data_IF_395061814647
#
_entry.id   IF_395061814647
#
_cell.length_a   1.000
_cell.length_b   1.000
_cell.length_c   1.000
_cell.angle_alpha   90.00
_cell.angle_beta   90.00
_cell.angle_gamma   90.00
#
_symmetry.space_group_name_H-M   'P 1'
#
loop_
_entity.id
_entity.type
_entity.pdbx_description
1 polymer ?
#
# COMPACT_ATOMS: atom_id res chain seq x y z
N UNK A 1 -46.64 61.55 9.83
CA UNK A 1 -45.41 60.87 9.59
C UNK A 1 -44.24 59.63 10.44
N UNK A 2 -44.21 58.40 10.15
CA UNK A 2 -43.97 57.12 10.67
C UNK A 2 -44.03 56.27 9.91
N UNK A 3 -44.42 56.31 8.89
CA UNK A 3 -44.94 54.90 8.36
C UNK A 3 -44.12 54.32 7.16
N UNK A 4 -43.47 55.28 6.87
CA UNK A 4 -42.27 54.95 5.26
C UNK A 4 -40.84 54.11 5.50
N UNK A 5 -40.68 54.31 6.64
CA UNK A 5 -39.30 54.21 7.03
C UNK A 5 -38.90 52.71 7.71
N UNK A 6 -40.10 52.22 7.97
CA UNK A 6 -40.21 50.45 8.05
C UNK A 6 -40.34 49.80 6.49
N UNK A 7 -40.78 50.00 5.90
CA UNK A 7 -41.19 49.43 4.61
C UNK A 7 -39.57 49.09 4.24
N UNK A 8 -39.07 50.31 3.88
CA UNK A 8 -37.69 50.54 3.41
C UNK A 8 -36.53 49.43 4.00
N UNK A 9 -36.19 49.84 5.15
CA UNK A 9 -35.87 49.11 6.56
C UNK A 9 -36.05 47.62 6.57
N UNK A 10 -36.77 46.66 6.32
CA UNK A 10 -37.56 45.54 5.88
C UNK A 10 -37.00 44.84 4.38
N UNK A 11 -37.26 46.34 3.27
CA UNK A 11 -36.45 45.76 1.61
C UNK A 11 -34.82 45.58 1.68
N UNK A 12 -34.59 46.34 2.56
CA UNK A 12 -33.26 46.46 2.57
C UNK A 12 -32.33 45.55 2.87
N UNK A 13 -33.05 44.90 4.14
CA UNK A 13 -32.47 43.41 5.02
C UNK A 13 -33.01 42.46 4.19
N UNK A 14 -34.09 42.54 3.71
CA UNK A 14 -34.60 40.66 2.46
C UNK A 14 -33.59 41.34 1.62
N UNK A 15 -32.35 42.48 0.85
CA UNK A 15 -31.80 42.66 0.01
C UNK A 15 -30.52 42.08 0.52
N UNK A 16 -30.00 42.56 1.49
CA UNK A 16 -28.81 42.30 2.34
C UNK A 16 -28.83 40.60 2.76
N UNK A 17 -29.73 40.32 3.70
CA UNK A 17 -30.02 38.75 3.53
C UNK A 17 -29.98 38.01 2.45
N UNK A 18 -30.76 38.22 0.84
CA UNK A 18 -30.18 37.71 -0.16
C UNK A 18 -29.13 37.68 -0.83
N UNK A 19 -28.28 39.03 -0.43
CA UNK A 19 -26.83 38.85 -1.31
C UNK A 19 -25.69 38.30 -0.04
N UNK A 20 -25.93 38.00 1.17
CA UNK A 20 -25.29 37.11 2.00
C UNK A 20 -25.21 35.59 1.28
N UNK A 21 -27.38 35.23 1.23
CA UNK A 21 -27.51 34.45 0.76
C UNK A 21 -26.34 33.38 -0.91
N UNK A 22 -26.68 34.67 -1.40
CA UNK A 22 -25.91 34.54 -2.55
C UNK A 22 -24.54 34.29 -2.40
N UNK A 23 -23.76 34.89 -2.05
CA UNK A 23 -22.46 35.03 -1.49
C UNK A 23 -22.17 33.56 -0.97
N UNK A 24 -22.66 33.21 -0.22
CA UNK A 24 -22.47 31.61 0.50
C UNK A 24 -22.23 30.71 0.05
N UNK A 25 -24.04 30.90 -1.50
CA UNK A 25 -23.85 29.66 -2.45
C UNK A 25 -23.19 30.09 -3.34
N UNK A 26 -22.26 30.77 -3.79
CA UNK A 26 -21.56 30.69 -5.07
C UNK A 26 -19.62 30.49 -3.94
N UNK A 27 -19.50 30.87 -2.61
CA UNK A 27 -18.46 30.24 -2.05
C UNK A 27 -18.32 28.55 -2.02
N UNK A 28 -19.89 28.01 -1.78
CA UNK A 28 -20.06 26.27 -1.73
C UNK A 28 -19.87 26.20 -2.84
N UNK A 29 -20.07 26.11 -3.75
CA UNK A 29 -20.20 26.04 -5.50
C UNK A 29 -18.44 26.40 -5.54
N UNK A 30 -18.02 27.10 -5.31
CA UNK A 30 -16.24 26.94 -5.31
C UNK A 30 -15.55 25.57 -4.72
N UNK A 31 -15.92 25.84 -3.91
CA UNK A 31 -15.67 24.65 -2.60
C UNK A 31 -15.90 23.34 -3.12
N UNK A 32 -17.00 23.34 -3.75
CA UNK A 32 -17.13 21.38 -4.34
C UNK A 32 -16.42 21.73 -5.49
N UNK A 33 -16.02 22.90 -6.52
CA UNK A 33 -15.32 22.25 -7.52
C UNK A 33 -14.32 22.47 -7.16
N UNK A 34 -13.25 23.23 -5.75
CA UNK A 34 -12.12 22.92 -5.81
C UNK A 34 -12.10 21.59 -5.22
N UNK A 35 -12.92 20.99 -4.28
CA UNK A 35 -12.42 19.85 -3.89
C UNK A 35 -12.62 18.80 -5.16
N UNK A 36 -13.71 19.05 -5.88
CA UNK A 36 -13.60 17.81 -7.00
C UNK A 36 -12.77 17.85 -7.98
N UNK A 37 -12.03 19.09 -8.15
CA UNK A 37 -11.10 19.26 -9.45
C UNK A 37 -9.85 18.70 -8.91
N UNK A 38 -9.23 19.71 -7.64
CA UNK A 38 -8.04 20.01 -7.08
C UNK A 38 -7.36 19.17 -6.78
N UNK A 39 -8.00 19.21 -5.32
CA UNK A 39 -7.21 19.00 -3.98
C UNK A 39 -8.93 18.67 -3.12
N UNK A 40 -8.28 17.44 -2.21
CA UNK A 40 -9.17 16.69 -1.11
C UNK A 40 -8.32 17.14 -0.10
N UNK A 41 -9.14 16.99 1.34
CA UNK A 41 -8.68 16.66 2.51
C UNK A 41 -9.20 15.44 3.31
N UNK A 42 -7.95 14.78 3.88
CA UNK A 42 -8.47 13.23 4.67
C UNK A 42 -8.11 13.21 5.80
N UNK A 43 -8.25 12.56 6.43
CA UNK A 43 -8.04 12.39 8.16
C UNK A 43 -7.37 10.94 8.11
N UNK A 44 -6.12 10.69 8.42
CA UNK A 44 -5.51 9.17 8.82
C UNK A 44 -6.30 8.43 10.02
N UNK A 45 -7.07 7.20 9.83
CA UNK A 45 -7.59 6.71 11.21
C UNK A 45 -6.91 5.74 11.21
N UNK A 46 -6.24 4.93 10.52
CA UNK A 46 -5.48 3.43 10.93
C UNK A 46 -3.74 3.96 10.95
N UNK A 47 -3.10 2.46 11.81
CA UNK A 47 -1.50 2.83 11.39
C UNK A 47 -1.05 2.14 10.18
N UNK A 48 -1.69 1.83 9.36
CA UNK A 48 -0.99 0.97 8.34
C UNK A 48 -0.41 1.87 7.73
N UNK A 49 0.13 3.42 7.52
CA UNK A 49 1.45 3.83 7.25
C UNK A 49 2.39 4.78 8.50
N UNK A 50 2.24 4.10 9.76
CA UNK A 50 2.72 4.46 10.76
C UNK A 50 4.25 5.13 10.37
N UNK A 51 4.88 6.08 11.17
CA UNK A 51 6.23 6.70 11.07
C UNK A 51 5.82 7.80 10.02
N UNK A 52 5.54 6.82 8.88
CA UNK A 52 5.02 7.91 7.67
C UNK A 52 4.30 8.93 7.49
N UNK A 53 3.10 8.32 7.96
CA UNK A 53 1.25 9.22 8.26
C UNK A 53 0.77 8.60 9.81
N UNK A 54 0.83 9.68 10.34
CA UNK A 54 0.44 9.06 11.66
C UNK A 54 -1.44 8.84 12.11
N UNK A 55 -1.64 8.12 13.06
CA UNK A 55 -3.35 8.18 12.55
C UNK A 55 -3.68 10.06 13.81
N UNK A 56 -4.22 10.71 13.44
CA UNK A 56 -5.13 11.80 13.55
C UNK A 56 -3.66 12.66 12.67
N UNK A 57 -3.43 12.29 11.69
CA UNK A 57 -2.50 13.37 10.63
C UNK A 57 -3.74 13.45 9.60
N UNK A 58 -4.03 14.82 8.86
CA UNK A 58 -4.68 15.73 8.37
C UNK A 58 -3.82 16.08 7.05
N UNK A 59 -4.27 15.17 6.20
CA UNK A 59 -3.48 15.19 4.72
C UNK A 59 -4.06 16.48 3.57
N UNK A 60 -3.41 16.86 2.75
CA UNK A 60 -3.70 17.11 1.71
C UNK A 60 -3.49 16.70 0.29
N UNK A 61 -4.35 16.01 -0.57
CA UNK A 61 -4.21 15.03 -1.71
C UNK A 61 -4.48 15.99 -2.84
N UNK A 62 -3.51 15.92 -3.98
CA UNK A 62 -3.69 16.50 -5.14
C UNK A 62 -4.12 15.57 -6.37
N UNK A 63 -5.22 16.30 -6.28
CA UNK A 63 -5.92 15.07 -8.04
C UNK A 63 -5.20 15.49 -9.08
N UNK A 64 -4.70 17.01 -8.97
CA UNK A 64 -4.17 17.05 -10.10
C UNK A 64 -2.83 16.26 -10.27
N UNK A 65 -2.08 15.69 -10.01
CA UNK A 65 -0.78 15.32 -10.00
C UNK A 65 -1.09 13.98 -10.97
N UNK A 66 -2.02 13.31 -10.19
CA UNK A 66 -2.39 12.18 -11.65
C UNK A 66 -4.03 12.38 -12.66
N UNK A 67 -4.19 13.82 -12.65
CA UNK A 67 -5.51 14.16 -13.45
C UNK A 67 -6.47 13.82 -12.41
N UNK A 68 -7.02 14.55 -12.53
CA UNK A 68 -8.77 14.84 -12.09
C UNK A 68 -9.78 13.74 -12.52
N UNK A 69 -10.85 12.92 -12.03
CA UNK A 69 -11.72 12.24 -12.52
C UNK A 69 -13.04 12.79 -12.25
N UNK A 70 -13.62 12.57 -14.13
CA UNK A 70 -15.03 12.65 -13.90
C UNK A 70 -16.09 12.34 -12.61
N UNK A 71 -17.38 12.62 -11.94
CA UNK A 71 -18.25 11.71 -11.17
C UNK A 71 -18.65 11.08 -12.08
N UNK A 72 -18.75 9.26 -11.33
CA UNK A 72 -19.08 8.37 -12.00
C UNK A 72 -20.56 7.92 -11.33
N UNK A 73 -21.22 8.33 -10.03
CA UNK A 73 -22.49 8.53 -9.28
C UNK A 73 -23.16 10.16 -9.20
N UNK A 74 -24.65 10.12 -9.64
CA UNK A 74 -24.88 11.18 -9.69
C UNK A 74 -25.57 10.87 -8.02
N UNK A 75 -25.01 12.13 -6.91
CA UNK A 75 -25.83 12.23 -5.94
C UNK A 75 -25.55 13.65 -4.79
N UNK A 76 -26.33 13.75 -3.58
CA UNK A 76 -25.86 14.70 -2.93
C UNK A 76 -24.14 14.88 -2.57
N UNK A 77 -23.57 15.83 -2.92
CA UNK A 77 -22.15 16.25 -1.89
C UNK A 77 -22.43 16.28 -0.79
N UNK A 78 -21.12 15.41 -0.12
CA UNK A 78 -20.93 15.41 1.30
C UNK A 78 -22.11 14.11 2.29
N UNK A 79 -22.61 13.55 1.28
CA UNK A 79 -23.99 12.35 1.95
C UNK A 79 -23.56 11.26 1.12
N UNK A 80 -24.64 10.46 1.88
CA UNK A 80 -24.29 8.83 1.48
C UNK A 80 -25.46 8.80 0.17
N UNK A 81 -26.18 9.95 0.28
CA UNK A 81 -27.17 9.63 -0.88
C UNK A 81 -26.96 9.43 -2.31
N UNK A 82 -27.29 8.68 -3.00
CA UNK A 82 -27.17 8.89 -4.74
C UNK A 82 -28.45 8.45 -5.25
N UNK A 83 -28.60 8.26 -6.52
CA UNK A 83 -29.08 7.79 -7.47
C UNK A 83 -28.94 6.52 -7.54
N UNK A 84 -29.65 5.29 -7.74
CA UNK A 84 -29.57 4.09 -7.74
C UNK A 84 -29.85 3.73 -9.33
N UNK A 85 -28.91 3.12 -10.28
CA UNK A 85 -29.01 2.43 -11.27
C UNK A 85 -28.62 4.13 -12.56
N UNK A 86 -28.18 5.02 -12.07
CA UNK A 86 -27.37 6.33 -12.86
C UNK A 86 -25.66 6.54 -12.53
N UNK A 87 -25.38 5.64 -13.73
CA UNK A 87 -23.87 6.03 -13.88
C UNK A 87 -23.27 6.73 -15.20
N UNK A 88 -22.36 7.15 -15.33
CA UNK A 88 -22.00 8.25 -15.85
C UNK A 88 -20.31 7.52 -16.69
N UNK A 89 -20.09 8.06 -17.73
CA UNK A 89 -18.65 7.36 -18.31
C UNK A 89 -17.89 7.78 -17.52
N UNK A 90 -16.75 6.41 -16.97
CA UNK A 90 -15.32 7.57 -16.48
C UNK A 90 -14.76 7.98 -17.41
N UNK A 91 -14.01 9.32 -16.81
CA UNK A 91 -13.13 10.00 -17.61
C UNK A 91 -11.94 10.61 -16.77
N UNK A 92 -10.62 10.61 -17.25
CA UNK A 92 -9.47 11.40 -16.39
C UNK A 92 -9.02 11.92 -16.90
N UNK A 93 -9.04 13.73 -16.95
CA UNK A 93 -8.28 14.16 -17.45
C UNK A 93 -6.32 14.48 -17.05
N UNK A 94 -6.09 15.09 -18.30
CA UNK A 94 -4.34 14.66 -18.29
C UNK A 94 -4.30 15.55 -16.74
N UNK A 95 -2.80 14.69 -15.76
CA UNK A 95 -2.04 15.09 -14.62
C UNK A 95 -0.85 15.73 -15.32
N UNK A 96 -0.47 16.36 -14.08
CA UNK A 96 1.16 16.91 -14.24
C UNK A 96 2.10 15.68 -14.35
N UNK A 97 1.49 14.77 -13.74
CA UNK A 97 2.49 13.46 -13.19
C UNK A 97 2.25 12.38 -13.60
N UNK A 98 2.95 11.12 -13.56
CA UNK A 98 1.79 9.54 -14.08
C UNK A 98 2.45 9.57 -12.12
N UNK A 99 1.52 7.74 -11.91
CA UNK A 99 1.99 7.50 -10.83
C UNK A 99 3.35 6.95 -10.75
N UNK A 100 4.04 7.05 -9.49
CA UNK A 100 5.34 6.50 -9.71
C UNK A 100 5.36 5.45 -8.41
N UNK A 101 6.53 4.74 -8.69
CA UNK A 101 6.95 3.65 -7.22
C UNK A 101 7.14 4.73 -6.27
N UNK A 102 6.80 4.04 -5.14
CA UNK A 102 7.60 5.23 -4.03
C UNK A 102 6.11 6.49 -3.74
N UNK A 103 5.06 6.68 -4.38
CA UNK A 103 4.10 7.42 -4.38
C UNK A 103 3.35 7.18 -3.08
N UNK A 104 2.62 8.12 -1.98
CA UNK A 104 1.62 7.43 -1.21
C UNK A 104 0.24 8.15 -1.89
N UNK A 105 0.00 7.13 -2.60
CA UNK A 105 -1.88 7.05 -3.08
C UNK A 105 -3.01 7.50 -2.31
N UNK A 106 -3.49 8.24 -2.72
CA UNK A 106 -5.07 7.92 -2.01
C UNK A 106 -6.14 7.00 -2.91
N UNK A 107 -6.90 6.27 -2.45
CA UNK A 107 -7.46 5.84 -3.65
C UNK A 107 -8.86 4.80 -3.15
N UNK A 108 -9.66 4.97 -3.98
CA UNK A 108 -10.84 3.89 -3.50
C UNK A 108 -10.58 2.75 -3.32
N UNK A 109 -10.84 1.78 -1.84
CA UNK A 109 -10.87 0.66 -1.80
C UNK A 109 -12.02 -0.30 -2.84
N UNK A 110 -10.44 -1.28 -3.97
CA UNK A 110 -10.82 -1.91 -4.85
C UNK A 110 -12.29 -3.17 -4.64
N UNK A 111 -12.14 -3.89 -3.66
CA UNK A 111 -12.99 -4.83 -3.37
C UNK A 111 -14.36 -4.26 -3.46
N UNK A 112 -14.75 -2.81 -2.63
CA UNK A 112 -16.09 -3.09 -2.63
C UNK A 112 -16.91 -2.98 -3.94
N UNK A 113 -18.28 -3.23 -3.73
CA UNK A 113 -19.25 -2.98 -5.20
C UNK A 113 -20.28 -2.04 -5.12
N UNK A 114 -19.84 -0.90 -3.97
CA UNK A 114 -20.54 0.70 -4.66
C UNK A 114 -19.99 0.98 -5.50
N UNK A 115 -20.19 2.16 -6.13
CA UNK A 115 -19.79 3.39 -7.34
C UNK A 115 -18.34 3.50 -6.89
N UNK A 116 -17.45 3.82 -7.70
CA UNK A 116 -16.17 4.54 -7.37
C UNK A 116 -15.72 5.15 -6.74
N UNK A 117 -16.88 6.44 -6.67
CA UNK A 117 -16.98 7.37 -6.16
C UNK A 117 -17.52 7.81 -4.99
N UNK A 118 -18.45 6.37 -4.07
CA UNK A 118 -18.28 6.23 -2.79
C UNK A 118 -18.14 5.49 -2.61
N UNK A 119 -17.08 4.35 -2.35
CA UNK A 119 -16.00 3.58 -2.22
C UNK A 119 -15.21 4.07 -0.85
N UNK A 120 -14.82 4.04 0.21
CA UNK A 120 -14.26 4.33 1.72
C UNK A 120 -12.66 4.48 0.85
N UNK A 121 -12.06 5.56 0.83
CA UNK A 121 -10.73 6.14 0.65
C UNK A 121 -9.37 5.14 1.10
N UNK A 122 -8.89 5.20 0.66
CA UNK A 122 -7.76 4.21 1.75
C UNK A 122 -6.26 4.62 1.04
N UNK A 123 -5.33 4.86 2.00
CA UNK A 123 -3.75 5.49 1.68
C UNK A 123 -2.41 4.32 1.73
N UNK A 124 -1.92 4.17 0.65
CA UNK A 124 -0.95 3.16 0.77
C UNK A 124 0.45 3.55 -0.41
N UNK A 125 1.15 2.88 -0.16
CA UNK A 125 2.31 3.60 -1.28
C UNK A 125 2.17 2.43 -1.98
N UNK A 126 2.49 3.23 -3.54
CA UNK A 126 2.67 2.09 -4.61
C UNK A 126 3.92 1.66 -4.55
N UNK A 127 4.10 -0.14 -4.83
CA UNK A 127 5.16 -0.82 -4.82
C UNK A 127 5.38 -1.25 -5.99
N UNK A 128 4.57 -1.90 -6.51
CA UNK A 128 4.63 -2.15 -7.68
C UNK A 128 3.75 -1.68 -9.02
N UNK A 129 4.17 -1.52 -10.12
CA UNK A 129 4.10 -0.56 -11.19
C UNK A 129 3.22 -1.75 -12.45
N UNK A 130 2.75 -1.06 -12.83
CA UNK A 130 2.46 -1.80 -14.22
C UNK A 130 2.94 -2.53 -14.77
N UNK A 131 3.21 -3.58 -15.37
CA UNK A 131 4.08 -4.63 -16.10
C UNK A 131 4.85 -5.22 -15.19
N UNK A 132 5.18 -4.87 -14.39
CA UNK A 132 6.11 -5.34 -13.01
C UNK A 132 5.91 -7.20 -12.73
N UNK A 133 6.65 -7.83 -12.31
CA UNK A 133 6.27 -8.90 -11.17
C UNK A 133 6.66 -8.56 -9.59
N UNK A 134 6.08 -8.84 -9.25
CA UNK A 134 6.10 -8.68 -7.66
C UNK A 134 6.10 -10.34 -6.96
N UNK A 135 7.27 -10.33 -6.04
CA UNK A 135 6.73 -11.49 -4.88
C UNK A 135 7.27 -10.56 -3.80
N UNK A 136 7.22 -12.06 -2.64
CA UNK A 136 7.65 -11.05 -1.42
C UNK A 136 8.44 -12.67 -0.35
N UNK A 137 10.09 -12.61 0.13
CA UNK A 137 9.93 -13.59 0.24
C UNK A 137 11.14 -13.38 1.71
N UNK A 138 10.31 -13.84 3.05
CA UNK A 138 11.07 -13.71 4.22
C UNK A 138 10.91 -12.01 4.24
N UNK A 139 9.72 -11.18 4.03
CA UNK A 139 9.07 -9.86 4.16
C UNK A 139 10.14 -9.05 3.21
N UNK A 140 10.77 -9.29 2.56
CA UNK A 140 11.54 -8.80 1.68
C UNK A 140 10.69 -8.73 0.21
N UNK A 141 10.25 -7.52 -0.23
CA UNK A 141 9.62 -7.45 -1.33
C UNK A 141 10.78 -7.48 -2.63
N UNK A 142 10.47 -8.03 -3.71
CA UNK A 142 11.32 -8.08 -4.62
C UNK A 142 10.38 -7.93 -6.03
N UNK A 143 10.78 -6.88 -7.06
CA UNK A 143 10.26 -6.45 -8.18
C UNK A 143 11.23 -7.00 -9.16
N UNK A 144 10.40 -7.82 -10.31
CA UNK A 144 11.03 -8.55 -11.36
C UNK A 144 12.35 -9.40 -11.06
N UNK A 145 12.53 -10.14 -9.72
CA UNK A 145 13.54 -10.32 -9.31
C UNK A 145 14.40 -9.97 -8.29
N UNK A 146 14.50 -8.44 -8.76
CA UNK A 146 15.30 -7.68 -7.83
C UNK A 146 14.96 -7.12 -5.93
N UNK A 147 15.43 -7.31 -5.61
CA UNK A 147 14.99 -6.50 -3.91
C UNK A 147 14.67 -5.51 -4.32
N UNK A 148 13.81 -5.15 -3.19
CA UNK A 148 13.69 -3.77 -3.40
C UNK A 148 12.97 -3.45 -1.25
N UNK A 149 14.33 -2.86 -0.91
CA UNK A 149 14.02 -3.11 0.91
C UNK A 149 13.20 -1.89 1.07
N UNK A 150 12.78 -2.08 2.64
CA UNK A 150 12.05 -1.03 3.12
C UNK A 150 12.79 0.40 3.25
N UNK A 151 12.15 1.01 2.79
CA UNK A 151 12.72 3.10 2.96
C UNK A 151 12.48 3.29 4.04
N UNK A 152 12.89 4.83 3.77
CA UNK A 152 12.94 5.05 5.36
C UNK A 152 11.69 5.62 5.48
N UNK A 153 11.27 5.32 7.36
CA UNK A 153 9.72 5.55 8.02
C UNK A 153 9.18 4.22 7.46
N UNK A 154 9.22 3.01 7.03
CA UNK A 154 8.63 1.85 6.56
C UNK A 154 9.52 1.19 8.22
N UNK A 155 8.48 0.03 8.61
CA UNK A 155 8.62 -0.71 9.73
C UNK A 155 8.10 -1.90 9.50
N UNK A 156 8.32 -3.20 10.17
CA UNK A 156 8.00 -4.62 10.40
C UNK A 156 8.44 -4.76 11.69
N UNK A 157 8.01 -6.18 11.81
CA UNK A 157 8.20 -6.94 13.17
C UNK A 157 9.96 -7.52 12.84
N UNK A 158 10.42 -7.55 14.08
CA UNK A 158 11.38 -8.43 14.49
C UNK A 158 12.04 -9.01 15.85
N UNK A 159 12.06 -10.26 15.36
CA UNK A 159 12.36 -11.10 16.88
C UNK A 159 13.84 -10.59 17.50
N UNK A 160 13.51 -9.98 18.66
CA UNK A 160 14.64 -9.50 19.36
C UNK A 160 14.83 -10.52 20.71
N UNK A 161 16.12 -11.21 20.40
CA UNK A 161 16.66 -12.04 22.00
C UNK A 161 17.54 -11.43 22.92
N UNK A 162 16.46 -11.12 24.13
CA UNK A 162 17.83 -10.56 24.84
C UNK A 162 18.28 -11.38 25.48
N UNK A 163 19.74 -10.58 26.32
CA UNK A 163 20.91 -10.95 26.94
C UNK A 163 20.10 -11.27 27.86
N UNK A 164 19.24 -10.57 28.81
CA UNK A 164 18.79 -10.97 30.15
C UNK A 164 17.21 -11.10 29.83
N UNK A 165 16.62 -11.84 30.38
CA UNK A 165 15.03 -12.68 29.91
C UNK A 165 14.19 -11.60 31.08
N UNK A 166 14.80 -10.51 32.21
CA UNK A 166 14.04 -9.54 32.77
C UNK A 166 14.26 -8.17 32.22
N UNK A 167 15.04 -8.56 31.40
CA UNK A 167 15.41 -6.86 30.71
C UNK A 167 14.13 -6.45 30.16
N UNK A 168 13.86 -5.04 30.15
CA UNK A 168 12.10 -4.27 29.99
C UNK A 168 13.57 -3.29 29.23
N UNK A 169 13.06 -2.87 27.91
CA UNK A 169 12.65 -1.72 27.23
C UNK A 169 12.38 -0.56 27.88
N UNK A 170 12.81 0.25 28.30
CA UNK A 170 12.24 1.73 28.74
C UNK A 170 11.80 2.42 27.84
N UNK A 171 10.54 2.87 27.80
CA UNK A 171 9.88 3.75 26.87
C UNK A 171 10.68 5.26 26.60
N UNK A 172 11.42 5.78 26.81
CA UNK A 172 12.55 6.53 26.44
C UNK A 172 13.52 6.02 25.59
N UNK A 173 13.68 4.82 25.76
CA UNK A 173 14.43 4.06 24.43
C UNK A 173 13.87 3.69 23.46
N UNK A 174 12.98 3.05 23.52
CA UNK A 174 11.62 2.80 22.40
C UNK A 174 11.46 4.26 21.47
N UNK A 175 11.33 5.39 22.15
CA UNK A 175 11.43 6.38 21.22
C UNK A 175 12.71 7.24 20.67
N UNK A 176 13.84 6.73 21.41
CA UNK A 176 15.00 7.24 21.17
C UNK A 176 15.67 6.28 20.09
N UNK A 177 14.86 4.65 19.32
CA UNK A 177 15.61 4.00 18.39
C UNK A 177 14.12 3.72 17.48
N UNK A 178 13.15 4.88 17.35
CA UNK A 178 12.21 4.31 16.75
C UNK A 178 11.56 2.89 16.75
N UNK A 179 11.38 3.11 17.94
CA UNK A 179 10.69 1.52 18.27
C UNK A 179 9.09 1.87 18.54
N UNK A 180 8.13 1.61 18.06
CA UNK A 180 6.72 1.56 17.86
C UNK A 180 5.71 0.99 19.21
N UNK A 181 5.91 -0.44 19.07
CA UNK A 181 5.42 -1.64 19.85
C UNK A 181 6.44 -2.53 20.12
N UNK A 182 6.31 -2.80 21.10
CA UNK A 182 7.29 -4.36 21.54
C UNK A 182 6.23 -5.19 22.31
N UNK A 183 5.86 -6.63 21.52
CA UNK A 183 5.02 -7.94 21.84
C UNK A 183 5.82 -8.46 22.99
N UNK A 184 4.90 -9.08 23.20
CA UNK A 184 6.17 -10.37 24.62
C UNK A 184 6.05 -11.61 23.73
N UNK A 185 6.47 -12.47 23.45
CA UNK A 185 6.22 -13.76 23.06
C UNK A 185 6.76 -14.86 24.17
N UNK A 186 6.24 -15.92 24.01
CA UNK A 186 5.86 -17.29 24.74
C UNK A 186 7.52 -17.92 25.30
N UNK A 187 8.27 -17.48 24.92
CA UNK A 187 9.63 -17.18 25.81
C UNK A 187 9.76 -15.75 26.14
N UNK A 188 10.27 -15.69 27.61
CA UNK A 188 10.96 -14.49 28.11
C UNK A 188 12.10 -13.95 27.87
N UNK A 189 13.20 -14.22 27.10
CA UNK A 189 14.10 -14.30 26.59
C UNK A 189 13.70 -13.35 25.04
N UNK A 190 12.80 -13.71 24.20
CA UNK A 190 12.10 -13.06 23.63
C UNK A 190 11.53 -12.35 23.18
N UNK A 191 10.81 -11.38 22.25
CA UNK A 191 10.51 -10.18 22.10
C UNK A 191 10.05 -10.11 20.81
N UNK A 192 8.76 -9.38 20.06
CA UNK A 192 8.87 -8.86 19.02
C UNK A 192 8.18 -7.36 18.97
N UNK A 193 9.17 -6.81 18.28
CA UNK A 193 9.59 -5.24 18.05
C UNK A 193 9.34 -4.85 17.10
N UNK A 194 8.33 -3.98 16.90
CA UNK A 194 8.09 -3.12 15.49
C UNK A 194 8.39 -1.89 15.56
N UNK A 195 9.71 -2.13 14.46
CA UNK A 195 10.54 -0.87 14.06
C UNK A 195 10.45 -0.47 12.80
N UNK A 196 11.30 0.55 12.70
CA UNK A 196 12.31 0.62 11.27
C UNK A 196 13.37 -0.01 11.07
N UNK A 197 14.17 -0.57 10.02
CA UNK A 197 15.17 -0.86 9.93
C UNK A 197 16.37 -0.13 10.78
N UNK A 198 16.43 0.96 10.43
CA UNK A 198 17.13 1.67 11.80
C UNK A 198 17.10 1.38 13.08
N UNK A 199 16.12 1.73 13.20
CA UNK A 199 15.82 1.03 14.86
C UNK A 199 15.93 -0.07 15.16
N UNK A 200 16.07 -1.30 13.94
CA UNK A 200 16.83 -2.36 14.34
C UNK A 200 18.05 -2.51 14.58
N UNK A 201 18.88 -1.63 13.56
CA UNK A 201 20.43 -1.53 13.25
C UNK A 201 20.87 -1.34 15.03
N UNK A 202 20.18 0.51 15.91
CA UNK A 202 20.41 0.61 16.47
C UNK A 202 20.35 -0.13 18.07
N UNK A 203 19.20 -1.06 17.60
CA UNK A 203 19.07 -2.11 18.74
C UNK A 203 19.73 -2.99 18.54
N UNK A 204 20.46 -3.70 17.67
CA UNK A 204 21.86 -4.72 17.44
C UNK A 204 23.35 -4.49 17.92
N UNK A 205 23.65 -2.92 18.40
CA UNK A 205 24.43 -2.57 18.79
C UNK A 205 24.50 -1.99 20.42
N UNK A 206 23.05 -3.04 21.04
CA UNK A 206 22.94 -2.62 22.56
C UNK A 206 23.49 -4.34 23.08
N UNK A 207 24.39 -3.44 24.65
CA UNK A 207 24.41 -5.05 25.32
C UNK A 207 23.54 -6.24 25.78
N UNK A 208 22.06 -5.76 25.64
CA UNK A 208 21.30 -6.25 25.88
C UNK A 208 20.69 -6.94 25.05
N UNK A 209 21.04 -6.69 23.75
CA UNK A 209 20.47 -7.47 22.33
C UNK A 209 21.47 -8.87 22.28
N UNK A 210 21.11 -9.67 22.38
CA UNK A 210 21.79 -11.04 21.67
C UNK A 210 21.66 -11.01 19.86
N UNK A 211 20.52 -11.37 19.36
CA UNK A 211 20.14 -11.03 18.05
C UNK A 211 18.99 -10.35 17.75
N UNK A 212 18.93 -9.93 16.57
CA UNK A 212 17.77 -9.23 15.74
C UNK A 212 17.67 -10.05 14.56
N UNK A 213 16.38 -10.41 13.98
CA UNK A 213 16.19 -10.46 13.43
C UNK A 213 15.07 -10.50 12.41
N UNK A 214 14.28 -10.63 11.10
CA UNK A 214 12.91 -10.53 10.65
C UNK A 214 12.01 -11.25 11.11
N UNK A 215 11.08 -10.66 11.95
CA UNK A 215 9.88 -11.95 12.16
C UNK A 215 9.00 -12.30 11.52
N UNK A 216 9.27 -13.50 10.97
CA UNK A 216 8.47 -14.13 9.24
C UNK A 216 7.28 -14.57 10.00
N UNK A 217 6.25 -14.58 9.51
CA UNK A 217 5.42 -15.19 9.53
C UNK A 217 5.05 -16.67 8.77
N UNK A 218 5.28 -18.10 9.94
CA UNK A 218 4.66 -19.17 9.06
C UNK A 218 3.38 -19.46 9.74
N UNK A 219 2.16 -18.75 8.84
CA UNK A 219 1.06 -19.47 9.59
C UNK A 219 -0.19 -19.70 8.20
N UNK A 220 -0.40 -21.08 8.02
CA UNK A 220 -1.47 -21.50 6.99
C UNK A 220 -2.77 -20.56 7.46
N UNK A 221 -2.91 -19.96 8.45
CA UNK A 221 -4.02 -19.27 8.89
C UNK A 221 -4.32 -18.05 7.34
N UNK A 222 -3.49 -17.70 6.92
CA UNK A 222 -3.28 -16.62 5.91
C UNK A 222 -4.00 -16.85 4.46
N UNK A 223 -3.34 -18.36 4.38
CA UNK A 223 -4.04 -18.94 2.92
C UNK A 223 -5.05 -18.46 2.58
N UNK A 224 -6.44 -18.35 2.84
CA UNK A 224 -7.89 -17.97 2.33
C UNK A 224 -7.72 -16.85 2.49
N UNK A 225 -7.12 -16.01 2.75
CA UNK A 225 -7.42 -14.23 3.28
C UNK A 225 -6.33 -13.42 2.56
N UNK A 226 -5.69 -14.28 1.82
CA UNK A 226 -4.37 -13.66 0.72
C UNK A 226 -5.26 -13.69 -0.60
N UNK A 227 -4.61 -12.58 -0.92
CA UNK A 227 -5.26 -12.47 -2.83
C UNK A 227 -4.16 -12.96 -4.00
N UNK A 228 -4.53 -13.92 -4.80
CA UNK A 228 -5.38 -14.73 -5.08
C UNK A 228 -5.36 -16.06 -3.67
N UNK A 229 -6.34 -16.45 -3.06
CA UNK A 229 -6.57 -17.36 -1.95
C UNK A 229 -6.18 -18.58 -2.76
N UNK A 230 -5.71 -19.47 -1.50
CA UNK A 230 -5.57 -20.80 -1.94
C UNK A 230 -4.22 -21.18 -2.28
N UNK A 231 -3.67 -20.48 -2.19
CA UNK A 231 -2.18 -20.32 -2.59
C UNK A 231 -0.95 -20.57 -2.29
N UNK A 232 -1.30 -20.78 -0.57
CA UNK A 232 -0.11 -20.90 0.28
C UNK A 232 1.07 -19.38 0.84
N UNK A 233 -0.08 -18.88 0.16
CA UNK A 233 0.50 -17.18 0.47
C UNK A 233 0.63 -17.16 1.74
N UNK A 234 1.28 -15.90 2.39
CA UNK A 234 1.15 -15.34 3.99
C UNK A 234 1.90 -13.87 3.40
N UNK A 235 1.27 -13.09 4.64
CA UNK A 235 1.89 -11.41 4.06
C UNK A 235 3.58 -11.88 3.84
N UNK A 236 4.11 -12.24 4.26
CA UNK A 236 5.46 -12.29 4.41
C UNK A 236 6.24 -13.41 3.02
N UNK A 237 5.66 -14.38 2.61
CA UNK A 237 5.59 -14.87 1.62
C UNK A 237 4.76 -15.39 0.69
N UNK A 238 4.93 -14.42 -0.44
CA UNK A 238 3.82 -13.93 -1.41
C UNK A 238 4.37 -13.95 -3.03
N UNK A 239 3.30 -14.49 -3.93
CA UNK A 239 3.96 -14.14 -5.78
C UNK A 239 4.68 -15.76 -5.97
N UNK A 240 5.35 -15.23 -7.16
CA UNK A 240 5.15 -13.85 -8.01
C UNK A 240 3.74 -14.33 -8.51
N UNK A 241 3.60 -12.51 -8.56
CA UNK A 241 2.59 -11.91 -9.56
C UNK A 241 2.67 -10.84 -10.25
N UNK A 242 2.17 -11.07 -11.55
CA UNK A 242 2.84 -9.72 -12.73
C UNK A 242 1.41 -8.75 -12.55
N UNK A 243 1.74 -7.93 -12.48
CA UNK A 243 0.59 -6.33 -12.07
C UNK A 243 0.49 -6.25 -13.88
N UNK A 244 -1.09 -6.05 -13.99
CA UNK A 244 -1.44 -6.15 -15.06
C UNK A 244 -0.93 -4.59 -15.55
N UNK A 245 -1.04 -4.46 -16.84
CA UNK A 245 -0.43 -3.16 -17.86
C UNK A 245 -1.70 -2.58 -18.79
N UNK A 246 -1.83 -1.42 -18.82
CA UNK A 246 -2.63 -1.18 -19.73
C UNK A 246 -1.96 -1.69 -21.72
N UNK A 247 -3.40 -2.50 -22.60
CA UNK A 247 -2.96 -2.79 -23.67
C UNK A 247 -1.94 -4.33 -23.50
N UNK A 248 -1.19 -4.69 -22.21
CA UNK A 248 -0.99 -6.02 -22.42
C UNK A 248 -1.97 -7.09 -22.42
N UNK A 249 -1.19 -7.89 -23.52
CA UNK A 249 -2.30 -9.50 -23.07
C UNK A 249 -1.45 -10.72 -22.54
N UNK A 250 -2.14 -11.33 -21.78
CA UNK A 250 -1.88 -12.33 -21.10
C UNK A 250 -2.73 -14.01 -21.29
N UNK A 251 -1.91 -14.97 -21.49
CA UNK A 251 -2.58 -16.21 -21.48
C UNK A 251 -2.56 -16.34 -20.64
N UNK A 252 -4.44 -16.77 -20.07
CA UNK A 252 -4.80 -17.41 -19.48
C UNK A 252 -4.48 -18.66 -19.42
N UNK A 253 -4.88 -19.38 -17.70
CA UNK A 253 -4.16 -20.56 -17.47
C UNK A 253 -4.99 -21.04 -15.92
N UNK A 254 -5.01 -22.20 -15.76
CA UNK A 254 -5.50 -21.93 -14.21
C UNK A 254 -5.24 -21.35 -13.67
N UNK A 255 -3.98 -21.62 -13.50
CA UNK A 255 -2.93 -20.86 -12.68
C UNK A 255 -2.69 -19.66 -12.93
N UNK A 256 -3.33 -18.95 -13.78
CA UNK A 256 -2.96 -17.03 -13.03
C UNK A 256 -4.64 -17.14 -12.87
N UNK A 257 -5.82 -17.75 -13.27
CA UNK A 257 -7.12 -17.20 -13.55
C UNK A 257 -7.50 -16.77 -12.11
N UNK A 258 -7.09 -17.25 -11.16
CA UNK A 258 -7.51 -16.46 -9.41
C UNK A 258 -7.13 -15.14 -9.72
N UNK A 259 -6.19 -14.91 -9.91
CA UNK A 259 -5.25 -14.07 -10.18
C UNK A 259 -6.70 -13.13 -11.07
N UNK A 260 -6.35 -12.96 -12.40
CA UNK A 260 -7.24 -11.77 -13.08
C UNK A 260 -8.31 -12.08 -13.50
N UNK A 261 -8.95 -13.28 -12.53
CA UNK A 261 -10.74 -13.22 -13.09
C UNK A 261 -11.14 -11.76 -12.55
N UNK A 262 -10.90 -11.11 -10.77
CA UNK A 262 -11.79 -10.66 -10.23
C UNK A 262 -11.26 -9.37 -11.23
N UNK A 263 -10.19 -9.49 -12.02
CA UNK A 263 -10.16 -8.06 -12.45
C UNK A 263 -10.80 -7.92 -13.37
N UNK A 264 -10.31 -8.91 -14.71
CA UNK A 264 -11.83 -8.88 -15.84
C UNK A 264 -13.06 -8.25 -15.44
N UNK A 265 -13.89 -9.09 -14.12
CA UNK A 265 -14.83 -9.04 -13.84
C UNK A 265 -15.05 -7.73 -13.24
N UNK A 266 -14.55 -7.26 -12.26
CA UNK A 266 -14.57 -6.55 -11.21
C UNK A 266 -14.38 -5.21 -11.79
N UNK A 267 -13.03 -5.02 -12.15
CA UNK A 267 -12.49 -3.62 -12.83
C UNK A 267 -12.65 -3.03 -13.61
N UNK A 268 -12.65 -4.32 -15.14
CA UNK A 268 -13.18 -4.28 -16.34
C UNK A 268 -14.48 -4.26 -17.04
N UNK A 269 -15.64 -4.79 -15.97
CA UNK A 269 -16.77 -5.04 -16.35
C UNK A 269 -17.17 -6.15 -17.26
N UNK A 270 -16.32 -7.25 -17.81
CA UNK A 270 -16.32 -8.19 -18.34
C UNK A 270 -17.53 -9.30 -17.07
N UNK A 271 -18.00 -10.30 -18.40
CA UNK A 271 -18.66 -11.27 -17.64
C UNK A 271 -17.03 -12.50 -18.32
N UNK A 272 -16.89 -13.38 -16.88
CA UNK A 272 -15.70 -14.14 -17.21
C UNK A 272 -16.09 -15.71 -16.62
N UNK A 273 -15.71 -16.39 -17.26
CA UNK A 273 -15.41 -18.11 -16.74
C UNK A 273 -15.02 -19.10 -17.47
N UNK A 274 -14.02 -20.19 -16.50
CA UNK A 274 -13.38 -20.82 -16.90
C UNK A 274 -13.78 -22.12 -17.46
N UNK A 275 -14.02 -22.44 -18.73
CA UNK A 275 -14.74 -23.11 -19.07
C UNK A 275 -14.13 -24.67 -19.33
N UNK A 276 -12.59 -24.84 -18.88
CA UNK A 276 -11.51 -26.17 -19.01
C UNK A 276 -10.26 -25.35 -18.34
N UNK A 277 -9.24 -26.04 -18.23
CA UNK A 277 -7.78 -25.71 -17.60
C UNK A 277 -6.93 -24.83 -18.49
N UNK A 278 -6.99 -25.01 -20.04
CA UNK A 278 -6.88 -24.16 -21.33
C UNK A 278 -8.23 -22.66 -21.77
N UNK A 279 -9.17 -23.51 -21.97
CA UNK A 279 -10.06 -22.49 -22.55
C UNK A 279 -11.11 -21.70 -21.63
N UNK A 280 -11.23 -20.00 -21.73
CA UNK A 280 -12.32 -19.58 -20.92
C UNK A 280 -13.35 -18.39 -21.77
N UNK A 281 -14.46 -18.17 -21.52
CA UNK A 281 -15.52 -17.29 -22.07
C UNK A 281 -15.12 -15.86 -21.59
N UNK A 282 -14.91 -14.49 -22.22
CA UNK A 282 -15.37 -13.60 -21.77
C UNK A 282 -16.36 -12.99 -22.82
N UNK A 283 -17.24 -12.42 -22.38
CA UNK A 283 -18.47 -11.82 -22.74
C UNK A 283 -19.06 -12.62 -23.73
N UNK A 284 -18.99 -14.07 -23.57
CA UNK A 284 -19.85 -15.67 -24.12
C UNK A 284 -18.82 -15.74 -25.30
N UNK A 285 -17.82 -14.68 -25.40
CA UNK A 285 -16.24 -15.48 -26.63
C UNK A 285 -15.62 -16.35 -26.12
N UNK A 286 -15.49 -17.33 -26.87
CA UNK A 286 -14.48 -18.46 -26.25
C UNK A 286 -12.80 -17.81 -26.54
N UNK A 287 -12.10 -17.90 -25.64
CA UNK A 287 -10.59 -17.54 -25.52
C UNK A 287 -9.80 -18.14 -24.45
N UNK A 288 -8.42 -17.76 -24.66
CA UNK A 288 -7.33 -18.18 -24.06
C UNK A 288 -5.87 -17.29 -23.55
N UNK A 289 -6.97 -15.79 -24.19
CA UNK A 289 -6.07 -14.58 -23.98
C UNK A 289 -6.80 -13.42 -23.36
N UNK A 290 -6.13 -12.65 -23.05
CA UNK A 290 -6.91 -11.31 -22.56
C UNK A 290 -5.89 -10.21 -22.47
N UNK A 291 -6.65 -8.90 -22.91
CA UNK A 291 -5.18 -7.57 -22.69
C UNK A 291 -6.47 -6.68 -22.22
N UNK A 292 -5.52 -6.43 -21.31
CA UNK A 292 -6.14 -5.17 -20.33
C UNK A 292 -6.40 -3.64 -20.62
N UNK A 293 -7.41 -3.29 -20.27
CA UNK A 293 -7.87 -2.06 -20.73
C UNK A 293 -7.30 -0.42 -19.31
N UNK A 294 -6.60 -0.96 -18.28
CA UNK A 294 -6.12 0.00 -17.73
C UNK A 294 -4.78 -0.61 -16.71
N UNK A 295 -4.29 0.17 -16.41
CA UNK A 295 -2.99 0.25 -15.26
C UNK A 295 -3.31 -0.20 -13.95
N UNK A 296 -2.63 -0.85 -13.88
CA UNK A 296 -2.69 -1.47 -12.12
C UNK A 296 -1.57 -1.39 -11.39
N UNK A 297 -1.95 -1.19 -10.20
CA UNK A 297 -0.73 -1.00 -9.20
C UNK A 297 -0.91 -1.70 -8.27
N UNK A 298 0.11 -2.31 -7.33
CA UNK A 298 0.23 -3.26 -6.29
C UNK A 298 0.87 -2.20 -5.06
N UNK A 299 0.00 -1.93 -4.47
CA UNK A 299 -0.10 -0.87 -3.02
C UNK A 299 0.01 -1.40 -1.72
N UNK A 300 1.16 -1.23 -0.71
CA UNK A 300 1.84 -1.62 0.30
C UNK A 300 1.66 -0.96 2.04
N UNK A 301 1.26 -0.77 2.76
CA UNK A 301 1.38 -0.46 3.82
C UNK A 301 2.98 0.32 4.55
N UNK A 302 3.31 1.71 4.93
CA UNK A 302 4.50 1.23 5.42
C UNK A 302 4.96 0.59 7.11
N UNK A 303 3.74 0.48 7.49
CA UNK A 303 3.65 -0.74 8.40
C UNK A 303 3.32 -1.66 8.26
N UNK A 304 4.67 -2.37 7.68
CA UNK A 304 4.24 -3.63 7.19
C UNK A 304 3.27 -4.89 7.64
N UNK A 305 3.29 -4.96 8.87
CA UNK A 305 3.04 -5.79 9.34
C UNK A 305 1.31 -5.43 10.64
N UNK A 306 1.30 -4.12 10.04
CA UNK A 306 -0.22 -3.60 10.49
C UNK A 306 -1.06 -3.40 9.50
N UNK A 307 -0.94 -3.74 7.84
CA UNK A 307 -1.69 -3.28 6.85
C UNK A 307 -2.16 -4.36 6.12
N UNK A 308 -3.19 -4.13 6.20
CA UNK A 308 -4.41 -4.74 5.19
C UNK A 308 -3.55 -4.10 4.07
N UNK A 309 -3.63 -4.46 2.71
CA UNK A 309 -3.21 -4.10 1.82
C UNK A 309 -3.59 -4.82 0.03
N UNK A 310 -2.63 -4.56 -1.13
CA UNK A 310 -2.77 -5.77 -1.98
C UNK A 310 -2.34 -6.91 -1.61
N UNK A 311 -1.71 -7.52 -0.65
CA UNK A 311 -1.68 -8.62 -0.47
C UNK A 311 -2.18 -9.29 0.10
N UNK A 312 -3.93 -8.65 0.32
CA UNK A 312 -5.31 -9.06 0.89
C UNK A 312 -5.90 -8.82 -0.38
N UNK A 313 -6.21 -7.80 -0.80
CA UNK A 313 -7.38 -8.03 -1.87
C UNK A 313 -7.04 -7.20 -3.11
N UNK A 314 -5.63 -7.62 -3.81
CA UNK A 314 -5.29 -7.07 -5.51
C UNK A 314 -4.93 -5.82 -5.29
N UNK A 315 -4.83 -5.72 -6.65
CA UNK A 315 -4.32 -4.69 -7.65
C UNK A 315 -5.35 -3.97 -7.10
N UNK A 316 -4.72 -2.08 -7.47
CA UNK A 316 -5.44 -0.85 -7.55
C UNK A 316 -5.53 -0.65 -8.55
N UNK A 317 -6.55 -0.43 -9.33
CA UNK A 317 -6.79 -0.04 -10.68
C UNK A 317 -6.80 1.38 -10.60
N UNK A 318 -6.34 2.19 -12.22
CA UNK A 318 -6.27 3.69 -12.06
C UNK A 318 -7.46 4.13 -11.88
N UNK A 319 -8.33 3.79 -12.01
CA UNK A 319 -10.11 4.38 -12.06
C UNK A 319 -9.87 4.49 -10.47
N UNK A 320 -9.57 3.50 -9.87
CA UNK A 320 -9.80 3.90 -8.12
C UNK A 320 -8.96 4.97 -7.83
N UNK A 321 -7.59 5.31 -8.67
CA UNK A 321 -6.69 6.18 -7.75
C UNK A 321 -7.25 7.77 -7.67
N UNK A 322 -7.23 8.25 -6.36
CA UNK A 322 -7.62 9.76 -6.11
C UNK A 322 -6.72 10.51 -7.03
N UNK A 323 -5.79 10.59 -5.85
CA UNK A 323 -4.65 11.41 -6.22
C UNK A 323 -2.94 11.21 -5.22
N UNK A 324 -2.26 12.01 -5.36
CA UNK A 324 -0.94 11.68 -4.65
C UNK A 324 -1.30 12.55 -3.25
N UNK A 325 -0.53 11.62 -2.12
CA UNK A 325 -0.67 12.89 -0.60
C UNK A 325 0.36 12.98 -0.70
N UNK A 326 0.37 14.79 -0.37
CA UNK A 326 1.69 15.66 -0.68
C UNK A 326 1.90 16.39 0.57
N UNK A 327 1.36 16.71 1.40
CA UNK A 327 1.56 16.98 2.43
C UNK A 327 0.76 16.68 3.37
N UNK A 328 0.84 16.77 5.24
CA UNK A 328 0.39 16.83 6.16
C UNK A 328 0.24 18.32 6.72
N UNK A 329 -1.54 19.00 6.45
CA UNK A 329 -1.57 20.23 7.11
C UNK A 329 -1.99 20.55 8.51
N UNK A 330 -2.40 19.36 8.89
CA UNK A 330 -2.74 19.62 10.12
C UNK A 330 -2.28 18.03 11.17
N UNK A 331 -1.92 17.80 12.36
CA UNK A 331 -1.68 16.76 13.23
C UNK A 331 -2.42 16.89 14.50
N UNK A 332 -2.75 16.28 15.00
CA UNK A 332 -3.07 15.86 16.11
C UNK A 332 -3.00 14.71 16.81
N UNK A 333 -2.75 14.74 18.11
CA UNK A 333 -2.23 13.69 19.16
C UNK A 333 -3.47 13.46 19.92
N UNK A 334 -4.20 12.24 19.90
CA UNK A 334 -5.18 12.07 20.39
C UNK A 334 -4.45 11.03 22.00
N UNK A 335 -3.35 10.91 22.06
CA UNK A 335 -2.88 10.90 23.70
C UNK A 335 -2.37 11.06 24.31
N UNK A 336 -1.78 12.29 23.86
CA UNK A 336 -1.39 14.11 24.66
C UNK A 336 -2.36 15.29 24.46
N UNK A 337 -3.54 14.79 23.96
CA UNK A 337 -4.76 15.91 23.56
C UNK A 337 -4.50 16.80 22.83
N UNK A 338 -2.85 17.48 22.19
CA UNK A 338 -2.06 18.49 21.54
C UNK A 338 -1.90 18.28 20.39
N UNK A 339 -1.97 19.61 19.49
CA UNK A 339 -1.59 19.34 18.14
C UNK A 339 0.09 19.06 18.47
N UNK A 340 0.82 18.02 17.31
CA UNK A 340 1.68 17.77 16.35
C UNK A 340 2.52 18.49 16.37
N UNK A 341 3.18 19.70 16.31
CA UNK A 341 3.86 21.11 15.64
C UNK A 341 4.66 21.18 14.28
N UNK A 342 5.52 19.90 15.13
CA UNK A 342 6.55 19.23 13.94
C UNK A 342 6.06 18.50 13.21
N UNK A 343 4.80 18.17 12.85
CA UNK A 343 4.47 17.55 11.41
C UNK A 343 3.23 18.62 10.72
N UNK A 344 2.71 19.57 11.36
CA UNK A 344 2.24 21.08 10.26
C UNK A 344 3.37 21.19 9.54
N UNK A 345 2.27 21.42 7.61
CA UNK A 345 3.23 21.53 6.71
C UNK A 345 4.26 20.87 6.75
N UNK A 346 4.10 19.72 6.62
CA UNK A 346 5.30 18.87 6.85
C UNK A 346 4.99 18.02 5.45
N UNK A 347 5.76 17.39 4.30
CA UNK A 347 6.32 17.11 3.24
C UNK A 347 5.69 15.98 3.41
N UNK A 348 4.93 14.45 2.47
CA UNK A 348 4.85 13.53 2.29
C UNK A 348 5.89 12.99 1.16
N UNK A 349 6.91 11.93 2.31
CA UNK A 349 7.97 11.43 1.09
C UNK A 349 7.63 10.58 0.03
N UNK A 350 7.79 10.60 -1.05
CA UNK A 350 7.21 9.59 -2.30
C UNK A 350 8.78 8.32 -2.68
N UNK A 351 8.81 8.49 -3.89
CA UNK A 351 9.96 7.58 -4.36
C UNK A 351 11.56 8.09 -3.34
N UNK A 352 11.53 9.16 -3.09
CA UNK A 352 12.98 9.56 -1.99
C UNK A 352 12.74 8.85 -1.09
N UNK A 353 11.83 7.82 -0.56
CA UNK A 353 11.92 6.86 0.74
C UNK A 353 12.78 5.52 0.36
N UNK A 354 12.83 5.56 -0.95
CA UNK A 354 13.81 4.10 -0.91
C UNK A 354 15.18 4.74 -1.53
N UNK A 355 15.68 5.85 -1.89
CA UNK A 355 16.98 6.52 -2.15
C UNK A 355 17.48 6.28 -1.15
N UNK A 356 17.55 6.19 0.21
CA UNK A 356 18.37 6.14 1.14
C UNK A 356 18.60 4.99 1.12
N UNK A 357 18.67 3.52 0.75
CA UNK A 357 19.10 2.34 1.26
C UNK A 357 19.16 2.08 2.81
N UNK A 358 18.49 1.52 3.59
CA UNK A 358 19.08 1.53 4.93
C UNK A 358 19.00 -0.29 4.87
N UNK A 359 20.15 -0.87 5.30
CA UNK A 359 20.59 -1.96 6.57
C UNK A 359 20.31 -3.19 6.38
N UNK A 360 19.02 -3.17 5.29
CA UNK A 360 18.52 -4.51 4.98
C UNK A 360 19.99 -5.68 4.48
N UNK A 361 20.69 -4.96 3.37
CA UNK A 361 21.87 -5.93 2.83
C UNK A 361 23.17 -5.86 4.51
N UNK A 362 23.02 -5.06 4.88
CA UNK A 362 23.86 -5.25 6.53
C UNK A 362 23.59 -6.00 7.38
N UNK A 363 22.34 -6.36 8.01
CA UNK A 363 21.53 -7.30 8.62
C UNK A 363 21.56 -8.91 7.77
N UNK A 364 21.53 -9.11 6.38
CA UNK A 364 21.62 -10.38 5.67
C UNK A 364 23.07 -10.59 5.52
N UNK A 365 23.83 -9.65 5.74
CA UNK A 365 24.84 -10.05 5.00
C UNK A 365 25.99 -10.67 6.15
N UNK A 366 25.68 -11.91 7.02
CA UNK A 366 25.79 -12.29 8.09
C UNK A 366 26.33 -13.84 7.16
N UNK A 367 25.88 -14.60 5.99
CA UNK A 367 26.22 -15.52 5.47
C UNK A 367 25.83 -15.04 3.75
N UNK A 368 27.17 -14.63 3.13
CA UNK A 368 27.02 -14.56 1.93
C UNK A 368 28.14 -13.56 1.09
N UNK A 369 29.51 -14.19 1.79
CA UNK A 369 30.51 -13.74 1.05
C UNK A 369 31.15 -14.98 0.44
N UNK A 370 31.01 -15.50 -0.88
CA UNK A 370 30.95 -16.46 -1.53
C UNK A 370 32.48 -16.67 -2.00
N UNK A 371 32.76 -17.88 -1.22
CA UNK A 371 33.73 -19.04 -1.59
C UNK A 371 33.33 -19.59 -2.53
N UNK A 372 34.89 -19.36 -3.47
CA UNK A 372 33.98 -20.18 -4.91
C UNK A 372 34.56 -21.03 -4.95
N UNK A 373 33.29 -22.41 -5.09
CA UNK A 373 33.38 -24.33 -4.84
C UNK A 373 34.64 -23.91 -6.09
N UNK A 374 35.58 -24.79 -5.75
CA UNK A 374 36.56 -25.45 -6.95
C UNK A 374 36.04 -26.21 -7.99
N UNK A 375 36.19 -25.58 -8.84
CA UNK A 375 35.10 -26.24 -9.87
C UNK A 375 35.70 -27.75 -10.34
N UNK A 376 34.13 -28.74 -10.16
CA UNK A 376 34.45 -29.94 -10.71
C UNK A 376 34.47 -30.61 -11.89
N UNK A 377 35.48 -29.84 -12.70
CA UNK A 377 35.09 -30.06 -14.03
C UNK A 377 36.97 -30.56 -14.44
N UNK A 378 37.95 -30.94 -13.71
CA UNK A 378 38.60 -31.82 -14.35
C UNK A 378 39.28 -32.96 -13.07
N UNK A 379 38.70 -34.07 -13.26
CA UNK A 379 38.97 -35.15 -12.80
C UNK A 379 39.84 -36.26 -14.20
N UNK A 380 41.22 -36.15 -13.89
CA UNK A 380 42.06 -36.97 -14.85
C UNK A 380 41.98 -38.33 -14.17
N UNK A 381 41.43 -39.44 -14.68
CA UNK A 381 41.84 -40.88 -13.98
C UNK A 381 43.07 -41.18 -13.63
N UNK A 382 42.93 -41.88 -12.38
CA UNK A 382 44.04 -42.26 -12.12
C UNK A 382 44.74 -43.75 -12.92
N UNK A 383 45.80 -44.44 -12.88
CA UNK A 383 45.55 -45.50 -13.75
C UNK A 383 44.74 -46.66 -12.93
N UNK A 384 44.81 -47.49 -14.05
CA UNK A 384 44.49 -49.46 -13.62
C UNK A 384 45.33 -50.03 -13.02
N UNK A 385 46.18 -50.42 -11.44
CA UNK A 385 46.67 -51.14 -11.65
C UNK A 385 45.97 -52.36 -10.52
N UNK A 386 46.60 -52.78 -11.87
CA UNK A 386 46.23 -55.09 -11.00
C UNK A 386 47.34 -55.46 -10.63
N UNK A 387 46.74 -56.05 -9.51
CA UNK A 387 47.49 -56.85 -8.80
C UNK A 387 46.68 -57.83 -8.02
N UNK A 388 47.16 -59.40 -8.23
CA UNK A 388 46.64 -60.42 -7.38
C UNK A 388 47.50 -60.52 -6.27
N UNK A 389 46.59 -61.57 -5.26
CA UNK A 389 46.66 -62.10 -4.72
C UNK A 389 45.98 -62.35 -3.29
N UNK A 390 46.01 -64.02 -2.49
CA UNK A 390 44.76 -64.88 -2.96
C UNK A 390 44.08 -65.53 -1.84
N UNK A 391 43.30 -66.03 -1.86
CA UNK A 391 42.45 -66.32 -0.63
C UNK A 391 42.94 -67.35 0.66
N UNK A 392 42.70 -67.49 1.72
CA UNK A 392 42.70 -68.36 2.80
C UNK A 392 41.21 -68.21 3.38
#
# INVERSE_FOLDING_TARGET
>A
MSTDDSSRDADARKSELRQWGESLVVAVVIVLIVRSLLFDLFRIPTPSMEENLLVGDYLVVSKLHYGPRTPVSLGIPLTSIHLPGVTFPYHRLPGFSEVQRGDPIVFNYPPDDEPIDRKVHYVKRVIGMPGDTLSVRDKLVHIDGDPLPLGRGMQQYWTVTKSDARYQIPRRRMEEMGISEVRRTNRAETVRVLATPEGAKQMRQRSWVRSIEPYVLNSDEYNDLMYPSGRGYTPDNYGPVHIPAKGTTVKLTDRNWALYRPVIVRYEGHDARQMTDSTFAIDGARTSTYTFQQDYFFAMGDNRDNSQDSRFWGFVPMDHVVGKAVLTYFSWDHEAWLPRFGRILRPIADAGVFREQPVMNELSGGQTAGVPLPDSSSRARPPVVTDRFPAR
#
